data_IF_475795354380
#
_entry.id   IF_475795354380
#
_cell.length_a   1.000
_cell.length_b   1.000
_cell.length_c   1.000
_cell.angle_alpha   90.00
_cell.angle_beta   90.00
_cell.angle_gamma   90.00
#
_symmetry.space_group_name_H-M   'P 1'
#
loop_
_entity.id
_entity.type
_entity.pdbx_description
1 polymer ?
#
# COMPACT_ATOMS: atom_id res chain seq x y z
N UNK A 1 -9.24 -57.83 29.48
CA UNK A 1 -10.19 -57.90 28.26
C UNK A 1 -11.03 -56.65 28.04
N UNK A 2 -10.09 -55.42 27.44
CA UNK A 2 -9.22 -55.28 26.77
C UNK A 2 -9.84 -54.56 25.44
N UNK A 3 -9.82 -53.34 25.13
CA UNK A 3 -9.95 -52.57 24.04
C UNK A 3 -11.05 -52.38 23.47
N UNK A 4 -11.85 -50.97 23.28
CA UNK A 4 -10.67 -50.02 22.45
C UNK A 4 -10.98 -48.84 22.17
N UNK A 5 -10.00 -47.93 22.81
CA UNK A 5 -10.14 -46.73 22.72
C UNK A 5 -9.74 -46.39 21.41
N UNK A 6 -10.51 -46.64 20.30
CA UNK A 6 -10.20 -46.50 18.57
C UNK A 6 -10.00 -44.52 19.15
N UNK A 7 -8.75 -44.78 18.85
CA UNK A 7 -8.54 -42.52 18.91
C UNK A 7 -8.87 -42.44 17.03
N UNK A 8 -9.63 -41.68 16.93
CA UNK A 8 -9.81 -40.53 15.97
C UNK A 8 -8.71 -39.96 15.90
N UNK A 9 -7.84 -40.25 15.51
CA UNK A 9 -7.06 -39.50 14.30
C UNK A 9 -7.35 -38.58 13.53
N UNK A 10 -7.69 -37.53 14.18
CA UNK A 10 -8.61 -36.44 13.32
C UNK A 10 -7.58 -35.77 12.16
N UNK A 11 -8.28 -36.57 10.90
CA UNK A 11 -7.85 -37.05 9.14
C UNK A 11 -6.74 -35.33 9.20
N UNK A 12 -5.53 -35.97 9.33
CA UNK A 12 -4.35 -34.91 8.27
C UNK A 12 -4.37 -33.20 8.77
N UNK A 13 -3.23 -33.07 9.45
CA UNK A 13 -2.91 -31.56 9.33
C UNK A 13 -2.66 -31.32 7.69
N UNK A 14 -3.89 -31.09 6.79
CA UNK A 14 -3.91 -30.36 5.84
C UNK A 14 -2.83 -29.26 6.20
N UNK A 15 -1.54 -28.91 5.23
CA UNK A 15 -0.83 -27.65 5.22
C UNK A 15 -1.46 -26.71 4.33
N UNK A 16 -2.47 -26.06 5.07
CA UNK A 16 -3.13 -25.22 4.02
C UNK A 16 -2.98 -23.68 4.49
N UNK A 17 -2.22 -23.15 3.75
CA UNK A 17 -1.92 -21.74 3.77
C UNK A 17 -2.94 -21.42 4.60
N UNK A 18 -2.84 -20.72 5.70
CA UNK A 18 -3.83 -19.75 6.89
C UNK A 18 -3.54 -18.50 6.07
N UNK A 19 -4.84 -17.74 5.39
CA UNK A 19 -4.77 -16.35 5.25
C UNK A 19 -5.59 -15.60 6.15
N UNK A 20 -6.22 -16.14 7.18
CA UNK A 20 -6.67 -15.17 8.16
C UNK A 20 -5.10 -14.04 8.86
N UNK A 21 -6.25 -12.97 8.98
CA UNK A 21 -5.11 -11.61 9.23
C UNK A 21 -4.78 -11.84 11.06
N UNK A 22 -3.82 -11.71 11.25
CA UNK A 22 -3.90 -11.23 12.30
C UNK A 22 -4.67 -10.34 13.35
N UNK A 23 -4.89 -10.21 14.79
CA UNK A 23 -5.68 -9.44 15.38
C UNK A 23 -5.21 -7.76 15.09
N UNK A 24 -4.36 -7.69 15.00
CA UNK A 24 -3.30 -6.14 14.60
C UNK A 24 -3.26 -6.03 13.11
N UNK A 25 -3.48 -7.16 12.55
CA UNK A 25 -3.52 -6.58 11.32
C UNK A 25 -5.00 -6.08 11.08
N UNK A 26 -6.04 -7.10 11.27
CA UNK A 26 -6.97 -6.56 10.98
C UNK A 26 -7.97 -4.98 11.81
N UNK A 27 -6.74 -4.94 12.60
CA UNK A 27 -7.07 -3.11 13.42
C UNK A 27 -6.52 -2.71 12.27
N UNK A 28 -5.52 -2.62 11.52
CA UNK A 28 -4.36 -1.46 11.15
C UNK A 28 -5.09 -2.01 9.20
N UNK A 29 -5.91 -2.81 9.21
CA UNK A 29 -6.87 -3.00 7.50
C UNK A 29 -8.04 -2.26 8.04
N UNK A 30 -8.58 -2.01 8.93
CA UNK A 30 -9.49 -0.95 9.64
C UNK A 30 -9.29 0.54 9.89
N UNK A 31 -8.28 0.89 10.07
CA UNK A 31 -7.95 2.41 10.08
C UNK A 31 -7.25 2.40 8.42
N UNK A 32 -7.01 1.65 7.91
CA UNK A 32 -6.67 2.18 6.41
C UNK A 32 -7.84 2.63 5.61
N UNK A 33 -9.07 1.35 5.99
CA UNK A 33 -10.12 1.46 5.05
C UNK A 33 -10.77 2.87 5.65
N UNK A 34 -11.08 3.57 6.80
CA UNK A 34 -11.68 4.59 7.59
C UNK A 34 -11.12 5.47 7.24
N UNK A 35 -9.28 5.52 6.73
CA UNK A 35 -8.85 7.26 6.17
C UNK A 35 -8.58 7.27 4.93
N UNK A 36 -8.99 6.12 4.26
CA UNK A 36 -9.15 6.20 2.45
C UNK A 36 -10.45 6.51 2.40
N UNK A 37 -11.56 6.31 2.93
CA UNK A 37 -12.89 6.93 3.18
C UNK A 37 -13.14 8.18 3.26
N UNK A 38 -12.46 8.71 4.26
CA UNK A 38 -12.02 9.89 4.67
C UNK A 38 -11.69 11.01 3.65
N UNK A 39 -10.28 10.43 3.55
CA UNK A 39 -9.48 11.13 2.88
C UNK A 39 -9.51 11.07 1.01
N UNK A 40 -10.24 10.39 0.72
CA UNK A 40 -10.59 9.85 -1.08
C UNK A 40 -11.28 11.41 -1.23
N UNK A 41 -11.27 12.23 -2.11
CA UNK A 41 -12.55 13.35 -2.94
C UNK A 41 -13.42 12.54 -3.37
N UNK A 42 -14.79 12.32 -3.81
CA UNK A 42 -15.46 11.75 -4.11
C UNK A 42 -15.12 11.93 -5.81
N UNK A 43 -15.03 13.42 -6.06
CA UNK A 43 -14.62 13.32 -7.52
C UNK A 43 -13.78 12.82 -8.18
N UNK A 44 -12.27 12.71 -7.05
CA UNK A 44 -11.22 11.84 -7.67
C UNK A 44 -11.65 10.40 -7.96
N UNK A 45 -12.70 9.41 -7.04
CA UNK A 45 -12.87 8.30 -7.02
C UNK A 45 -13.46 8.21 -8.25
N UNK A 46 -15.10 9.10 -8.64
CA UNK A 46 -15.77 8.80 -9.77
C UNK A 46 -14.93 8.83 -11.33
N UNK A 47 -13.68 9.72 -10.80
CA UNK A 47 -13.45 9.90 -12.34
C UNK A 47 -12.67 8.64 -12.37
N UNK A 48 -11.84 7.94 -11.43
CA UNK A 48 -10.88 6.93 -11.46
C UNK A 48 -11.90 5.69 -12.04
N UNK A 49 -12.70 5.46 -11.61
CA UNK A 49 -13.97 4.38 -11.79
C UNK A 49 -14.56 4.45 -12.76
N UNK A 50 -14.75 5.73 -13.50
CA UNK A 50 -16.08 5.89 -15.01
C UNK A 50 -14.85 5.43 -15.68
N UNK A 51 -13.86 4.86 -15.95
CA UNK A 51 -12.82 4.52 -17.23
C UNK A 51 -12.22 5.71 -18.04
N UNK A 52 -12.28 7.11 -17.43
CA UNK A 52 -11.30 8.08 -18.15
C UNK A 52 -9.83 7.80 -17.46
N UNK A 53 -9.04 8.36 -18.21
CA UNK A 53 -7.59 8.30 -18.03
C UNK A 53 -7.52 9.64 -17.01
N UNK A 54 -7.48 9.11 -15.54
CA UNK A 54 -6.92 10.39 -15.03
C UNK A 54 -6.20 11.35 -14.80
N UNK A 55 -6.74 12.68 -15.10
CA UNK A 55 -6.18 14.23 -14.96
C UNK A 55 -4.77 13.72 -14.28
N UNK A 56 -3.40 14.31 -14.62
CA UNK A 56 -2.40 14.65 -14.21
C UNK A 56 -2.59 15.08 -12.46
N UNK A 57 -3.00 16.12 -12.86
CA UNK A 57 -3.89 16.89 -11.51
C UNK A 57 -4.50 15.92 -10.28
N UNK A 58 -5.07 15.18 -11.00
CA UNK A 58 -5.68 14.11 -9.99
C UNK A 58 -5.12 13.23 -9.17
N UNK A 59 -3.77 12.88 -10.31
CA UNK A 59 -2.93 11.81 -9.58
C UNK A 59 -2.35 12.64 -8.92
N UNK A 60 -1.55 13.58 -9.03
CA UNK A 60 -0.83 14.43 -7.79
C UNK A 60 -1.75 14.81 -7.30
N UNK A 61 -3.00 15.48 -6.69
CA UNK A 61 -3.43 15.70 -5.55
C UNK A 61 -3.70 14.48 -4.64
N UNK A 62 -3.97 13.15 -5.64
CA UNK A 62 -4.13 11.98 -4.37
C UNK A 62 -2.55 11.75 -3.93
N UNK A 63 -1.26 12.02 -4.78
CA UNK A 63 -0.26 11.91 -4.33
C UNK A 63 0.01 12.35 -3.35
N UNK A 64 -0.27 13.93 -3.15
CA UNK A 64 -0.16 14.59 -1.73
C UNK A 64 -0.98 14.18 -0.98
N UNK A 65 -2.25 13.96 -0.66
CA UNK A 65 -3.02 13.52 0.35
C UNK A 65 -2.17 12.13 1.16
N UNK A 66 -1.76 11.55 0.14
CA UNK A 66 -1.04 10.29 0.67
C UNK A 66 0.31 10.03 1.05
N UNK A 67 1.21 11.22 0.61
CA UNK A 67 2.33 11.78 1.24
C UNK A 67 2.01 12.49 2.34
N UNK A 68 1.06 13.38 2.51
CA UNK A 68 0.58 14.30 3.98
C UNK A 68 0.48 13.19 5.06
N UNK A 69 0.19 11.60 4.66
CA UNK A 69 -0.09 10.99 5.71
C UNK A 69 1.01 9.73 6.02
N UNK A 70 1.98 9.88 5.13
CA UNK A 70 3.04 9.31 4.99
C UNK A 70 3.49 7.71 4.06
N UNK A 71 1.77 7.42 3.28
CA UNK A 71 1.56 6.68 2.83
C UNK A 71 1.88 6.10 1.17
N UNK A 72 2.13 7.37 0.74
CA UNK A 72 3.02 7.14 -0.71
C UNK A 72 4.00 6.25 -1.01
N UNK A 73 4.89 6.32 0.42
CA UNK A 73 6.01 5.43 0.19
C UNK A 73 5.70 4.35 0.69
N UNK A 74 4.64 3.45 0.30
CA UNK A 74 4.21 2.38 1.34
C UNK A 74 5.10 1.73 1.18
N UNK A 75 6.31 1.13 0.28
CA UNK A 75 7.77 0.14 0.02
C UNK A 75 8.86 0.56 -0.05
N UNK A 76 8.85 1.86 0.78
CA UNK A 76 10.39 2.52 0.85
C UNK A 76 10.13 2.60 2.41
N UNK A 77 11.56 2.31 2.85
CA UNK A 77 12.47 2.68 4.34
C UNK A 77 11.62 3.70 5.16
N UNK A 78 11.86 3.57 6.05
CA UNK A 78 11.36 4.58 6.82
C UNK A 78 11.61 6.14 6.93
N UNK A 79 13.52 6.12 6.87
CA UNK A 79 14.58 6.73 6.43
C UNK A 79 13.88 7.46 5.68
N UNK A 80 13.38 7.23 4.71
CA UNK A 80 13.43 8.00 3.40
C UNK A 80 11.57 8.41 3.36
N UNK A 81 10.59 7.91 4.85
CA UNK A 81 9.29 8.70 4.64
C UNK A 81 8.46 7.75 4.31
N UNK A 82 8.75 6.28 3.82
CA UNK A 82 7.67 4.83 4.18
C UNK A 82 7.48 4.77 5.38
N UNK A 83 5.96 4.07 5.79
CA UNK A 83 5.45 4.02 6.83
C UNK A 83 5.40 2.77 7.65
N UNK A 84 6.72 2.08 7.32
CA UNK A 84 7.81 1.01 7.70
C UNK A 84 6.61 -0.50 7.81
N UNK A 85 5.80 -0.45 7.28
CA UNK A 85 4.95 -1.55 6.67
C UNK A 85 5.57 -2.55 6.50
N UNK A 86 5.65 -4.19 6.81
CA UNK A 86 5.74 -5.13 5.78
C UNK A 86 4.96 -5.37 4.75
N UNK A 87 4.96 -6.37 4.09
CA UNK A 87 4.65 -7.22 2.77
C UNK A 87 3.03 -7.24 2.98
N UNK A 88 2.59 -7.92 4.16
CA UNK A 88 1.31 -8.25 4.47
C UNK A 88 0.80 -6.92 4.17
N UNK A 89 1.10 -5.86 5.10
CA UNK A 89 0.52 -4.52 5.40
C UNK A 89 0.45 -3.73 4.25
N UNK A 90 1.45 -3.71 3.45
CA UNK A 90 1.70 -3.42 2.11
C UNK A 90 0.24 -3.65 1.29
N UNK A 91 0.32 -4.83 1.10
CA UNK A 91 -0.89 -5.67 0.09
C UNK A 91 -2.13 -5.19 0.69
N UNK A 92 -2.58 -5.39 2.30
CA UNK A 92 -3.97 -5.09 2.35
C UNK A 92 -4.10 -3.34 2.39
N UNK A 93 -2.75 -2.84 2.48
CA UNK A 93 -3.46 -1.09 1.92
C UNK A 93 -3.80 -1.18 0.08
N UNK A 94 -3.14 -1.99 -0.83
CA UNK A 94 -3.02 -1.79 -2.17
C UNK A 94 -4.74 -2.10 -2.30
N UNK A 95 -5.31 -3.50 -1.34
CA UNK A 95 -6.56 -3.73 -1.30
C UNK A 95 -7.50 -2.89 -1.14
N UNK A 96 -7.15 -2.08 -0.08
CA UNK A 96 -8.39 -1.21 0.36
C UNK A 96 -8.22 -0.18 -0.52
N UNK A 97 -7.16 0.56 -1.35
CA UNK A 97 -7.03 1.79 -2.77
C UNK A 97 -7.99 1.12 -3.42
N UNK A 98 -7.91 -0.43 -3.84
CA UNK A 98 -8.77 -0.86 -4.61
C UNK A 98 -10.01 -0.89 -4.27
N UNK A 99 -10.20 -0.98 -2.91
CA UNK A 99 -11.83 -1.08 -2.64
C UNK A 99 -12.60 -0.05 -2.60
N UNK A 100 -11.73 1.24 -2.79
CA UNK A 100 -12.28 2.31 -2.45
C UNK A 100 -12.46 2.97 -3.94
N UNK A 101 -11.80 2.09 -5.10
CA UNK A 101 -11.80 3.16 -6.15
C UNK A 101 -10.79 3.83 -6.38
N UNK A 102 -9.59 4.16 -5.39
CA UNK A 102 -8.85 5.39 -5.44
C UNK A 102 -8.06 5.71 -6.78
N UNK A 103 -7.79 6.64 -7.27
CA UNK A 103 -6.97 6.87 -8.50
C UNK A 103 -5.31 6.15 -8.56
N UNK A 104 -5.25 6.00 -9.23
CA UNK A 104 -3.48 5.42 -9.28
C UNK A 104 -2.45 6.76 -8.85
N UNK A 105 -1.04 6.20 -8.71
CA UNK A 105 -0.11 7.30 -8.58
C UNK A 105 1.10 6.66 -9.65
N UNK A 106 1.91 8.09 -9.55
CA UNK A 106 3.22 8.35 -10.64
C UNK A 106 4.06 6.67 -10.33
N UNK A 107 3.22 5.46 -10.90
CA UNK A 107 4.37 4.71 -10.27
C UNK A 107 5.53 4.40 -11.02
N UNK A 108 6.39 5.20 -11.66
CA UNK A 108 7.61 5.05 -12.41
C UNK A 108 8.48 5.91 -11.39
N UNK A 109 7.96 6.82 -10.73
CA UNK A 109 8.55 7.50 -10.20
C UNK A 109 8.93 7.14 -8.59
N UNK A 110 7.59 6.31 -8.55
CA UNK A 110 7.55 6.28 -6.65
C UNK A 110 7.64 4.68 -6.45
N UNK A 111 7.55 3.92 -7.43
CA UNK A 111 7.92 2.79 -7.21
C UNK A 111 9.12 1.54 -8.11
N UNK A 112 9.51 2.98 -9.12
CA UNK A 112 10.86 2.32 -9.95
C UNK A 112 12.04 3.36 -9.84
N UNK A 113 11.91 4.30 -9.90
CA UNK A 113 12.87 5.93 -9.52
C UNK A 113 13.54 6.07 -8.62
N UNK A 114 12.39 6.01 -7.69
CA UNK A 114 13.43 6.27 -6.03
C UNK A 114 13.67 5.49 -5.44
N UNK A 115 13.04 3.68 -5.53
CA UNK A 115 14.09 2.82 -5.24
C UNK A 115 15.54 2.77 -5.65
N UNK A 116 15.78 3.24 -6.55
CA UNK A 116 17.22 3.26 -7.82
C UNK A 116 18.02 4.30 -6.59
N UNK A 117 17.09 5.42 -6.59
CA UNK A 117 17.49 6.52 -6.28
C UNK A 117 18.01 6.68 -4.33
N UNK A 118 17.35 5.80 -3.86
CA UNK A 118 17.40 5.40 -2.26
C UNK A 118 18.27 4.41 -2.12
N UNK A 119 18.79 3.70 -2.88
CA UNK A 119 19.52 2.33 -2.69
C UNK A 119 21.33 3.16 -3.24
N UNK A 120 21.12 4.04 -4.66
CA UNK A 120 22.24 3.64 -5.17
C UNK A 120 22.58 5.37 -4.88
N UNK A 121 21.36 6.26 -5.02
CA UNK A 121 22.21 7.31 -5.09
C UNK A 121 22.50 8.25 -3.94
N UNK A 122 23.45 9.28 -4.34
CA UNK A 122 24.26 10.35 -3.43
C UNK A 122 23.54 10.81 -2.61
N UNK A 123 24.13 11.29 -1.51
CA UNK A 123 22.66 11.77 -0.52
C UNK A 123 22.14 13.42 -1.32
N UNK A 124 22.99 14.00 -1.95
CA UNK A 124 22.45 15.37 -2.82
C UNK A 124 21.54 14.83 -3.66
N UNK A 125 21.55 13.61 -4.46
CA UNK A 125 20.46 13.34 -5.27
C UNK A 125 19.18 12.87 -4.23
N UNK A 126 19.45 11.93 -3.05
CA UNK A 126 18.29 11.60 -2.18
C UNK A 126 17.26 12.71 -1.89
N UNK A 127 18.23 13.82 -1.70
CA UNK A 127 17.86 15.31 -1.15
C UNK A 127 16.84 15.84 -2.20
N UNK A 128 17.41 15.91 -2.96
CA UNK A 128 17.31 16.41 -4.65
C UNK A 128 15.80 15.83 -4.77
N UNK A 129 15.26 14.31 -5.63
CA UNK A 129 14.18 13.80 -5.70
C UNK A 129 12.99 12.79 -4.56
N UNK A 130 13.80 12.50 -3.85
CA UNK A 130 12.66 11.62 -3.10
C UNK A 130 11.66 12.66 -2.61
N UNK A 131 11.42 13.52 -1.92
CA UNK A 131 10.36 14.49 -1.28
C UNK A 131 9.74 15.11 -2.63
N UNK A 132 10.14 15.55 -4.00
CA UNK A 132 9.06 15.61 -5.28
C UNK A 132 9.15 14.63 -5.68
N UNK A 133 9.52 13.35 -5.87
CA UNK A 133 8.54 12.50 -6.40
C UNK A 133 7.33 11.65 -5.50
N UNK A 134 7.71 11.55 -4.13
CA UNK A 134 6.40 11.53 -3.07
C UNK A 134 5.14 12.49 -2.96
N UNK A 135 5.62 13.53 -3.32
CA UNK A 135 4.78 14.84 -3.48
C UNK A 135 4.04 14.68 -4.55
N UNK A 136 4.45 13.93 -6.03
CA UNK A 136 4.00 14.31 -7.15
C UNK A 136 4.24 15.50 -8.18
N UNK A 137 5.69 16.29 -7.44
CA UNK A 137 6.20 17.72 -7.93
C UNK A 137 6.79 17.20 -9.54
N UNK A 138 7.48 16.12 -9.54
CA UNK A 138 8.19 15.23 -10.58
C UNK A 138 7.44 14.17 -10.78
N UNK A 139 7.02 14.14 -12.41
CA UNK A 139 6.81 13.01 -13.44
C UNK A 139 7.83 12.43 -13.86
N UNK A 140 7.67 11.19 -14.05
CA UNK A 140 8.74 10.23 -14.80
C UNK A 140 7.92 9.50 -16.01
N UNK A 141 8.16 9.37 -17.16
CA UNK A 141 7.62 9.13 -18.69
C UNK A 141 8.07 8.11 -18.95
#
# INVERSE_FOLDING_TARGET
MENAEGAILSTRERIWMDFTLSPENARLKAEMRAWIAEALPKRLQQRATNGFHPAKEDIREWMQILNAKGWIGRNWPQQFGGPGWDTTQVDMFVEELGRAGAPGVSNLGVFMVAPVIFTFGTEAQQEKYLKPIANGDIFFC
#
